data_IF_214824537089
#
_entry.id   IF_214824537089
#
_cell.length_a   1.000
_cell.length_b   1.000
_cell.length_c   1.000
_cell.angle_alpha   90.00
_cell.angle_beta   90.00
_cell.angle_gamma   90.00
#
_symmetry.space_group_name_H-M   'P 1'
#
loop_
_entity.id
_entity.type
_entity.pdbx_description
1 polymer ?
#
# COMPACT_ATOMS: atom_id res chain seq x y z
N UNK A 1 -22.61 -1.94 18.67
CA UNK A 1 -22.68 -1.52 16.88
C UNK A 1 -21.79 -1.82 16.29
N UNK A 2 -21.09 -0.76 16.92
CA UNK A 2 -19.44 -0.22 15.83
C UNK A 2 -18.38 -1.80 15.77
N UNK A 3 -18.02 -1.84 17.40
CA UNK A 3 -17.54 -3.45 17.41
C UNK A 3 -17.89 -4.18 16.12
N UNK A 4 -19.21 -4.84 15.93
CA UNK A 4 -20.17 -5.49 15.71
C UNK A 4 -19.41 -5.36 14.12
N UNK A 5 -20.04 -4.17 13.80
CA UNK A 5 -19.35 -3.80 12.39
C UNK A 5 -17.92 -4.04 11.85
N UNK A 6 -17.07 -3.60 12.72
CA UNK A 6 -15.71 -4.02 12.65
C UNK A 6 -15.43 -5.16 13.03
N UNK A 7 -15.94 -6.45 13.40
CA UNK A 7 -15.71 -7.68 13.51
C UNK A 7 -16.74 -8.69 12.51
N UNK A 8 -17.42 -7.97 11.64
CA UNK A 8 -18.63 -8.42 10.72
C UNK A 8 -18.01 -7.90 9.51
N UNK A 9 -16.83 -7.02 9.35
CA UNK A 9 -16.24 -6.59 8.17
C UNK A 9 -14.84 -7.55 8.24
N UNK A 10 -15.08 -8.29 9.22
CA UNK A 10 -13.62 -9.19 10.06
C UNK A 10 -12.56 -9.43 8.91
N UNK A 11 -11.51 -7.92 9.54
CA UNK A 11 -10.54 -8.03 9.09
C UNK A 11 -9.41 -6.66 9.48
N UNK A 12 -9.19 -6.65 10.61
CA UNK A 12 -8.20 -5.90 11.51
C UNK A 12 -7.29 -6.71 10.48
N UNK A 13 -7.41 -8.22 10.27
CA UNK A 13 -6.04 -8.79 9.92
C UNK A 13 -6.13 -8.54 8.39
N UNK A 14 -7.11 -8.73 7.42
CA UNK A 14 -7.14 -7.91 6.08
C UNK A 14 -6.66 -6.29 5.95
N UNK A 15 -7.08 -6.19 7.00
CA UNK A 15 -6.83 -4.76 7.05
C UNK A 15 -5.17 -4.17 6.94
N UNK A 16 -4.75 -5.31 7.95
CA UNK A 16 -3.25 -5.45 8.06
C UNK A 16 -2.62 -6.18 6.54
N UNK A 17 -3.38 -7.01 6.52
CA UNK A 17 -3.06 -7.52 4.93
C UNK A 17 -2.45 -6.50 4.15
N UNK A 18 -3.91 -5.74 3.60
CA UNK A 18 -3.55 -4.26 2.97
C UNK A 18 -2.22 -3.40 2.88
N UNK A 19 -2.15 -2.75 4.28
CA UNK A 19 -1.64 -2.31 4.66
C UNK A 19 0.16 -2.84 4.42
N UNK A 20 0.34 -3.96 4.58
CA UNK A 20 1.64 -5.02 4.64
C UNK A 20 1.91 -4.50 3.10
N UNK A 21 0.63 -5.42 2.41
CA UNK A 21 0.56 -5.42 0.89
C UNK A 21 1.35 -4.07 -0.13
N UNK A 22 0.60 -2.76 0.76
CA UNK A 22 0.35 -0.90 0.18
C UNK A 22 2.58 -1.28 0.11
N UNK A 23 2.84 -1.46 1.67
CA UNK A 23 3.74 -1.10 2.41
C UNK A 23 5.15 -1.89 1.54
N UNK A 24 4.73 -2.79 0.95
CA UNK A 24 5.80 -3.61 0.71
C UNK A 24 5.59 -3.60 -0.75
N UNK A 25 4.68 -2.91 -1.30
CA UNK A 25 4.50 -2.30 -3.11
C UNK A 25 5.33 -1.00 -3.01
N UNK A 26 5.26 -0.21 -1.92
CA UNK A 26 5.75 1.12 -1.94
C UNK A 26 7.54 0.84 -1.82
N UNK A 27 7.71 -0.36 -0.74
CA UNK A 27 9.28 -0.83 -0.95
C UNK A 27 9.98 -0.92 -1.95
N UNK A 28 9.11 -2.04 -2.73
CA UNK A 28 9.81 -2.25 -4.21
C UNK A 28 9.80 -1.27 -4.90
N UNK A 29 8.93 -0.40 -4.98
CA UNK A 29 8.78 1.15 -6.12
C UNK A 29 10.30 1.79 -5.31
N UNK A 30 10.30 1.77 -4.46
CA UNK A 30 11.06 2.55 -3.60
C UNK A 30 12.59 1.95 -4.25
N UNK A 31 12.82 0.82 -3.89
CA UNK A 31 14.12 -0.14 -4.69
C UNK A 31 14.37 0.38 -6.26
N UNK A 32 13.44 0.17 -6.84
CA UNK A 32 13.56 0.25 -8.83
C UNK A 32 13.80 2.01 -8.54
N UNK A 33 13.75 2.81 -7.87
CA UNK A 33 13.62 4.32 -8.17
C UNK A 33 15.08 4.36 -7.64
N UNK A 34 15.75 3.48 -7.10
CA UNK A 34 17.13 3.44 -6.72
C UNK A 34 18.24 2.58 -8.01
N UNK A 35 17.39 2.11 -8.56
CA UNK A 35 18.00 1.64 -10.14
C UNK A 35 17.60 0.31 -10.06
N UNK A 36 17.68 -0.60 -9.14
CA UNK A 36 16.96 -2.37 -9.65
C UNK A 36 15.68 -1.96 -10.43
N UNK A 37 16.03 -3.56 -11.29
CA UNK A 37 15.06 -4.03 -11.73
C UNK A 37 14.28 -4.93 -11.10
N UNK A 38 12.86 -4.94 -10.64
CA UNK A 38 11.67 -5.33 -10.63
C UNK A 38 12.23 -6.76 -9.75
N UNK A 39 12.45 -7.96 -10.61
CA UNK A 39 13.30 -9.03 -9.44
C UNK A 39 14.29 -8.61 -8.10
N UNK A 40 15.38 -8.05 -8.81
CA UNK A 40 15.99 -7.52 -7.50
C UNK A 40 15.54 -6.55 -6.75
N UNK A 41 14.54 -5.64 -6.47
CA UNK A 41 13.76 -5.17 -5.74
C UNK A 41 12.68 -5.49 -4.79
N UNK A 42 12.41 -7.12 -5.61
CA UNK A 42 10.98 -7.93 -4.89
C UNK A 42 12.42 -8.68 -4.21
N UNK A 43 13.66 -9.50 -4.27
CA UNK A 43 14.47 -10.01 -3.78
C UNK A 43 14.96 -9.42 -2.67
N UNK A 44 15.39 -7.78 -2.48
CA UNK A 44 15.59 -7.50 -1.85
C UNK A 44 14.93 -6.93 -0.65
N UNK A 45 13.60 -6.32 -1.29
CA UNK A 45 12.46 -6.08 0.05
C UNK A 45 12.27 -7.45 0.53
N UNK A 46 11.97 -8.24 -0.03
CA UNK A 46 11.68 -9.71 0.79
C UNK A 46 12.93 -10.23 1.91
N UNK A 47 14.03 -9.82 1.56
CA UNK A 47 15.30 -10.55 1.97
C UNK A 47 15.34 -9.03 3.83
N UNK A 48 14.68 -8.21 3.52
CA UNK A 48 14.87 -6.97 4.12
C UNK A 48 13.50 -6.85 5.33
N UNK A 49 12.41 -7.69 4.49
CA UNK A 49 11.42 -7.50 5.27
C UNK A 49 11.57 -6.96 7.05
N UNK A 50 11.29 -6.38 7.69
CA UNK A 50 10.83 -6.89 9.11
C UNK A 50 9.83 -7.52 9.13
N UNK A 51 9.85 -9.01 9.81
CA UNK A 51 9.07 -9.27 10.42
C UNK A 51 8.20 -8.61 11.36
N UNK A 52 7.17 -7.81 11.37
CA UNK A 52 6.38 -7.19 12.09
C UNK A 52 5.55 -8.47 11.80
N UNK A 53 5.37 -8.89 13.12
CA UNK A 53 3.63 -10.25 13.45
C UNK A 53 2.96 -9.10 12.38
N UNK A 54 2.04 -10.07 12.05
CA UNK A 54 0.60 -9.29 11.10
C UNK A 54 0.08 -9.09 12.58
N UNK A 55 -0.35 -9.74 13.56
CA UNK A 55 -0.35 -9.78 14.84
C UNK A 55 -0.02 -7.85 15.47
N UNK A 56 0.94 -7.66 15.38
CA UNK A 56 1.73 -6.46 16.05
C UNK A 56 1.05 -5.35 14.99
N UNK A 57 0.77 -4.93 14.21
CA UNK A 57 0.38 -4.49 13.03
C UNK A 57 -0.84 -4.12 13.09
N UNK A 58 -1.80 -5.79 13.44
CA UNK A 58 -3.53 -4.85 13.40
C UNK A 58 -3.45 -4.59 14.53
N UNK A 59 -2.91 -4.76 15.79
CA UNK A 59 -2.72 -4.58 17.19
C UNK A 59 -2.36 -2.90 17.36
N UNK A 60 -1.48 -2.05 16.27
CA UNK A 60 -1.45 -0.74 15.94
C UNK A 60 -2.35 -0.20 15.43
N UNK A 61 -2.98 -1.00 14.05
CA UNK A 61 -3.81 -0.41 13.29
C UNK A 61 -5.52 -0.58 13.89
N UNK A 62 -6.03 -0.92 15.33
CA UNK A 62 -6.88 -1.25 15.58
C UNK A 62 -7.15 0.34 15.83
N UNK A 63 -6.59 1.22 16.52
CA UNK A 63 -7.09 2.23 17.45
C UNK A 63 -7.57 3.22 16.48
N UNK A 64 -6.90 3.47 14.83
CA UNK A 64 -7.02 3.93 13.88
C UNK A 64 -8.38 3.82 13.10
N UNK A 65 -8.66 2.77 12.58
CA UNK A 65 -9.18 2.14 12.12
C UNK A 65 -11.01 2.06 12.47
N UNK A 66 -10.84 1.46 14.29
CA UNK A 66 -12.29 2.32 14.89
C UNK A 66 -12.77 3.69 14.66
N UNK A 67 -11.62 4.22 14.60
CA UNK A 67 -11.85 6.15 14.54
C UNK A 67 -12.39 6.46 13.21
N UNK A 68 -11.58 5.59 12.09
CA UNK A 68 -11.96 5.71 10.94
C UNK A 68 -13.82 5.46 10.54
N UNK A 69 -13.57 4.20 10.66
CA UNK A 69 -14.96 3.59 10.84
C UNK A 69 -16.31 4.58 11.77
N UNK A 70 -16.01 5.35 13.36
CA UNK A 70 -16.68 5.72 13.84
C UNK A 70 -17.14 7.18 12.98
N UNK A 71 -16.06 7.71 12.59
CA UNK A 71 -16.22 9.13 11.69
C UNK A 71 -17.11 9.03 10.38
N UNK A 72 -16.89 7.59 10.28
CA UNK A 72 -17.14 7.45 8.15
C UNK A 72 -18.76 6.84 8.38
N UNK A 73 -19.13 6.43 9.71
CA UNK A 73 -20.51 5.75 9.60
C UNK A 73 -21.63 6.62 10.72
N UNK A 74 -20.44 8.05 11.10
CA UNK A 74 -21.37 9.09 12.12
C UNK A 74 -22.66 9.98 11.57
N UNK A 75 -23.32 9.22 9.81
CA UNK A 75 -24.34 9.92 9.44
C UNK A 75 -25.34 8.88 9.59
N UNK A 76 -24.80 7.62 9.84
CA UNK A 76 -25.99 6.75 9.47
C UNK A 76 -26.76 6.35 10.65
N UNK A 77 -27.82 6.22 10.52
CA UNK A 77 -29.27 5.55 11.64
C UNK A 77 -28.79 4.43 12.13
N UNK A 78 -29.49 3.73 12.83
CA UNK A 78 -29.05 2.38 13.62
C UNK A 78 -29.66 1.33 12.72
N UNK A 79 -30.31 1.80 11.88
CA UNK A 79 -31.10 0.75 10.66
C UNK A 79 -30.42 0.62 9.53
N UNK A 80 -29.47 1.39 9.20
CA UNK A 80 -29.04 1.79 8.01
C UNK A 80 -27.24 0.61 8.27
N UNK A 81 -27.08 0.96 9.74
CA UNK A 81 -26.04 0.37 10.19
C UNK A 81 -26.15 -1.48 10.28
N UNK A 82 -27.43 -1.77 10.56
CA UNK A 82 -28.11 -3.27 10.42
C UNK A 82 -27.96 -3.92 9.28
N UNK A 83 -28.18 -3.05 8.50
CA UNK A 83 -28.13 -3.47 7.02
C UNK A 83 -26.93 -3.77 6.55
N UNK A 84 -25.70 -2.70 6.73
CA UNK A 84 -25.07 -3.33 6.17
C UNK A 84 -23.81 -4.23 7.14
N UNK A 85 -24.13 -4.28 8.56
CA UNK A 85 -23.89 -5.07 8.99
C UNK A 85 -24.18 -6.83 8.47
N UNK A 86 -25.49 -6.67 7.91
CA UNK A 86 -26.15 -8.12 7.36
C UNK A 86 -25.89 -8.01 5.83
N UNK A 87 -25.59 -7.28 5.66
CA UNK A 87 -24.41 -7.51 4.07
C UNK A 87 -23.31 -7.91 4.44
N UNK A 88 -22.48 -7.23 5.29
CA UNK A 88 -20.81 -7.85 5.40
C UNK A 88 -20.73 -9.53 5.68
N UNK A 89 -22.23 -9.50 6.51
CA UNK A 89 -22.12 -11.15 7.09
C UNK A 89 -22.73 -12.43 5.97
N UNK A 90 -22.85 -11.84 4.77
CA UNK A 90 -23.02 -12.27 3.91
C UNK A 90 -22.15 -12.84 2.87
N UNK A 91 -22.81 -14.10 2.13
CA UNK A 91 -21.77 -14.45 1.07
C UNK A 91 -20.89 -13.72 0.10
N UNK A 92 -22.52 -13.26 -0.58
CA UNK A 92 -21.65 -11.92 -1.71
C UNK A 92 -21.08 -10.55 -0.81
N UNK A 93 -21.32 -10.31 0.48
CA UNK A 93 -20.71 -9.40 1.16
C UNK A 93 -19.61 -9.52 1.32
N UNK A 94 -18.70 -10.98 1.52
CA UNK A 94 -17.74 -11.41 1.96
C UNK A 94 -16.65 -11.53 0.56
N UNK A 95 -17.55 -11.65 -0.31
CA UNK A 95 -16.96 -12.01 -2.00
C UNK A 95 -16.30 -10.24 -1.84
N UNK A 96 -17.20 -9.68 -1.97
CA UNK A 96 -17.34 -8.18 -2.33
C UNK A 96 -15.83 -7.52 -1.46
N UNK A 97 -15.82 -7.43 -0.25
CA UNK A 97 -15.04 -7.14 0.52
C UNK A 97 -13.62 -7.73 -0.05
N UNK A 98 -13.19 -8.75 -0.28
CA UNK A 98 -12.20 -9.83 -0.58
C UNK A 98 -11.77 -8.92 -2.01
N UNK A 99 -12.72 -9.33 -3.02
CA UNK A 99 -12.52 -8.24 -4.50
C UNK A 99 -12.14 -6.47 -3.90
N UNK A 100 -12.94 -5.67 -3.23
CA UNK A 100 -12.28 -4.71 -2.93
C UNK A 100 -10.75 -4.40 -2.71
N UNK A 101 -10.62 -5.62 -1.51
CA UNK A 101 -8.96 -5.46 -0.73
C UNK A 101 -7.88 -5.54 -2.50
N UNK A 102 -8.65 -6.51 -2.93
CA UNK A 102 -7.67 -7.15 -3.93
C UNK A 102 -7.53 -5.95 -5.36
N UNK A 103 -8.32 -5.47 -5.27
CA UNK A 103 -8.45 -4.05 -6.35
C UNK A 103 -7.32 -3.29 -5.79
N UNK A 104 -7.49 -3.16 -4.24
CA UNK A 104 -7.17 -1.43 -3.72
C UNK A 104 -5.27 -2.27 -4.06
N UNK A 105 -5.09 -2.81 -3.69
CA UNK A 105 -3.55 -3.47 -3.32
C UNK A 105 -2.80 -3.45 -4.71
N UNK A 106 -3.98 -4.32 -5.75
CA UNK A 106 -3.35 -4.24 -7.69
C UNK A 106 -2.97 -2.34 -7.78
N UNK A 107 -4.09 -1.29 -7.25
CA UNK A 107 -3.75 -0.72 -7.71
C UNK A 107 -2.61 0.27 -7.03
N UNK A 108 -2.33 0.30 -5.55
CA UNK A 108 -1.12 0.55 -4.87
C UNK A 108 -0.11 0.06 -5.63
N UNK A 109 0.01 -1.19 -5.51
CA UNK A 109 0.94 -2.24 -6.58
C UNK A 109 1.45 -0.81 -7.82
N UNK A 110 0.47 -1.35 -8.99
CA UNK A 110 0.23 -0.84 -10.19
C UNK A 110 1.27 1.24 -10.18
N UNK A 111 0.76 1.84 -9.07
CA UNK A 111 1.08 2.95 -9.20
C UNK A 111 2.61 3.17 -8.44
N UNK A 112 2.80 2.13 -7.22
CA UNK A 112 4.05 1.73 -6.43
C UNK A 112 5.26 1.79 -7.25
N UNK A 113 4.88 0.47 -8.38
CA UNK A 113 6.03 0.64 -9.85
C UNK A 113 6.42 1.54 -10.35
N UNK A 114 5.06 1.93 -11.02
CA UNK A 114 5.02 2.98 -12.61
C UNK A 114 5.91 4.19 -11.84
N UNK A 115 5.65 4.56 -10.58
CA UNK A 115 6.40 5.67 -9.44
C UNK A 115 7.89 5.42 -9.75
N UNK A 116 8.42 3.88 -9.08
CA UNK A 116 9.87 3.61 -9.48
C UNK A 116 10.58 3.56 -10.23
N UNK A 117 10.00 2.92 -11.56
CA UNK A 117 10.17 3.13 -12.96
C UNK A 117 10.92 4.37 -13.15
N UNK A 118 9.36 5.09 -13.58
CA UNK A 118 9.98 6.77 -13.37
C UNK A 118 10.49 7.63 -12.67
N UNK A 119 11.08 7.10 -11.74
CA UNK A 119 11.87 7.89 -10.99
C UNK A 119 13.02 7.50 -11.08
N UNK A 120 13.66 6.23 -11.52
CA UNK A 120 15.08 5.44 -12.18
C UNK A 120 14.86 5.91 -13.03
N UNK A 121 14.24 5.88 -14.29
CA UNK A 121 14.88 6.40 -15.79
C UNK A 121 15.18 7.97 -15.45
N UNK A 122 14.83 8.85 -14.82
CA UNK A 122 14.78 10.12 -14.42
C UNK A 122 16.18 9.61 -13.81
N UNK A 123 16.56 9.58 -12.96
CA UNK A 123 17.94 9.56 -12.65
C UNK A 123 19.12 9.09 -13.42
N UNK A 124 19.11 8.43 -14.36
CA UNK A 124 19.35 7.58 -15.71
C UNK A 124 19.66 8.38 -16.55
N UNK A 125 18.74 9.39 -16.70
CA UNK A 125 18.68 10.53 -18.02
C UNK A 125 19.62 11.40 -17.39
N UNK A 126 19.21 11.55 -15.78
CA UNK A 126 20.65 12.60 -15.05
C UNK A 126 22.15 12.58 -15.44
N UNK A 127 22.16 10.90 -14.87
CA UNK A 127 23.46 10.65 -14.91
C UNK A 127 24.53 10.37 -16.61
N UNK A 128 23.49 10.64 -16.95
CA UNK A 128 23.82 10.17 -18.65
C UNK A 128 23.77 12.31 -19.52
N UNK A 129 23.66 12.71 -18.93
CA UNK A 129 23.48 14.09 -19.19
C UNK A 129 24.86 15.15 -18.58
N UNK A 130 25.18 14.56 -17.22
CA UNK A 130 26.36 14.30 -16.16
C UNK A 130 27.60 14.21 -17.25
N UNK A 131 27.55 12.90 -17.71
CA UNK A 131 28.42 11.84 -18.09
C UNK A 131 28.70 12.43 -19.11
N UNK A 132 27.86 13.31 -19.90
CA UNK A 132 28.39 13.84 -21.39
C UNK A 132 28.63 15.53 -21.64
N UNK A 133 28.67 16.08 -20.39
CA UNK A 133 28.60 17.39 -19.83
C UNK A 133 30.29 17.56 -19.66
N UNK A 134 31.26 16.27 -19.43
CA UNK A 134 32.37 16.65 -19.09
C UNK A 134 33.26 17.06 -20.04
N UNK A 135 32.98 17.44 -20.86
CA UNK A 135 33.88 17.38 -22.79
C UNK A 135 33.93 19.12 -22.57
N UNK A 136 33.73 20.01 -22.06
CA UNK A 136 34.01 21.49 -22.03
C UNK A 136 35.46 21.86 -21.23
N UNK A 137 36.07 23.24 -22.60
CA UNK A 137 37.16 23.28 -22.52
C UNK A 137 37.69 23.87 -21.35
N UNK A 138 38.69 23.24 -20.67
CA UNK A 138 39.35 24.42 -19.64
C UNK A 138 39.66 25.49 -20.08
N UNK A 139 39.15 26.32 -19.25
CA UNK A 139 40.08 28.03 -19.58
C UNK A 139 41.27 28.08 -19.41
N UNK A 140 41.94 28.32 -20.55
CA UNK A 140 43.39 28.87 -20.55
C UNK A 140 43.48 29.70 -19.73
N UNK A 141 44.32 30.34 -18.98
CA UNK A 141 45.11 30.65 -17.59
C UNK A 141 46.83 30.43 -17.81
#
# INVERSE_FOLDING_TARGET
MFKQLATASRSTESAATVYLTIGRSLAVGKAMGYGLNLQEAEKRVAKNAPAAPPLALEQSLKAPLVRYLAYGYRGLSDADLRNILAFLQSPSGQTYVKASIASLAAGFRSMSLRCGERIGESWREIAQNESLGDGAPKPAH
#
